data_IF_603053532848
#
_entry.id   IF_603053532848
#
_cell.length_a   1.000
_cell.length_b   1.000
_cell.length_c   1.000
_cell.angle_alpha   90.00
_cell.angle_beta   90.00
_cell.angle_gamma   90.00
#
_symmetry.space_group_name_H-M   'P 1'
#
loop_
_entity.id
_entity.type
_entity.pdbx_description
1 polymer ?
#
# COMPACT_ATOMS: atom_id res chain seq x y z
N UNK A 1 -18.87 -6.13 -7.75
CA UNK A 1 -19.48 -5.46 -7.88
C UNK A 1 -19.48 -4.66 -6.27
N UNK A 2 -19.11 -3.72 -5.67
CA UNK A 2 -20.07 -3.23 -4.23
C UNK A 2 -21.30 -2.31 -4.59
N UNK A 3 -22.33 -3.41 -3.61
CA UNK A 3 -23.88 -2.53 -3.99
C UNK A 3 -23.83 -1.58 -3.00
N UNK A 4 -24.47 -0.37 -3.54
CA UNK A 4 -24.61 0.90 -2.57
C UNK A 4 -24.98 0.80 -1.84
N UNK A 5 -25.61 -0.52 -1.05
CA UNK A 5 -26.52 -0.84 0.38
C UNK A 5 -25.47 -1.08 1.30
N UNK A 6 -24.47 -1.60 0.63
CA UNK A 6 -23.19 -2.49 1.75
C UNK A 6 -22.57 -1.80 2.65
N UNK A 7 -22.02 -2.05 3.83
CA UNK A 7 -20.96 -1.49 4.08
C UNK A 7 -19.92 -2.00 4.21
N UNK A 8 -18.62 -1.26 3.58
CA UNK A 8 -17.66 -1.84 3.79
C UNK A 8 -16.18 -1.43 4.81
N UNK A 9 -15.82 -2.49 5.62
CA UNK A 9 -14.69 -2.09 6.80
C UNK A 9 -13.44 -1.31 6.17
N UNK A 10 -12.95 -0.53 6.70
CA UNK A 10 -12.04 0.16 6.17
C UNK A 10 -10.76 0.26 6.53
N UNK A 11 -9.73 -0.68 7.14
CA UNK A 11 -8.51 -0.69 8.15
C UNK A 11 -7.69 0.26 7.67
N UNK A 12 -7.35 1.29 8.70
CA UNK A 12 -6.32 2.85 8.53
C UNK A 12 -5.58 2.51 9.18
N UNK A 13 -3.99 2.34 8.66
CA UNK A 13 -2.86 2.85 8.93
C UNK A 13 -2.65 4.45 9.03
N UNK A 14 -1.61 4.93 8.66
CA UNK A 14 -1.34 6.05 8.70
C UNK A 14 -1.16 7.05 7.22
N UNK A 15 -0.87 8.36 7.34
CA UNK A 15 -0.88 9.04 6.20
C UNK A 15 -2.06 9.54 5.05
N UNK A 16 -2.05 10.55 4.28
CA UNK A 16 -2.94 11.85 3.89
C UNK A 16 -3.50 10.95 3.01
N UNK A 17 -3.06 9.70 1.79
CA UNK A 17 -4.15 8.89 1.15
C UNK A 17 -5.19 8.34 1.63
N UNK A 18 -5.08 7.88 3.16
CA UNK A 18 -6.12 7.05 4.25
C UNK A 18 -7.24 7.98 4.07
N UNK A 19 -7.33 9.26 4.83
CA UNK A 19 -7.86 10.26 4.81
C UNK A 19 -8.39 11.27 3.55
N UNK A 20 -8.03 11.13 2.84
CA UNK A 20 -8.24 11.00 1.01
C UNK A 20 -9.70 10.24 0.46
N UNK A 21 -9.21 8.65 0.94
CA UNK A 21 -9.55 7.89 0.23
C UNK A 21 -11.36 7.57 1.31
N UNK A 22 -11.35 7.84 2.86
CA UNK A 22 -12.47 8.04 3.53
C UNK A 22 -13.36 9.44 2.95
N UNK A 23 -12.75 10.38 2.98
CA UNK A 23 -14.05 11.75 2.48
C UNK A 23 -14.25 10.94 0.65
N UNK A 24 -13.38 10.54 -0.22
CA UNK A 24 -13.83 10.08 -1.67
C UNK A 24 -15.02 8.70 -1.55
N UNK A 25 -14.74 8.11 -0.71
CA UNK A 25 -15.97 6.82 -0.58
C UNK A 25 -17.13 7.06 -0.30
N UNK A 26 -16.57 8.20 1.00
CA UNK A 26 -18.15 8.69 1.70
C UNK A 26 -18.90 9.75 0.79
N UNK A 27 -18.02 10.56 0.07
CA UNK A 27 -18.98 11.10 -1.28
C UNK A 27 -19.53 10.43 -2.37
N UNK A 28 -19.20 9.75 -2.84
CA UNK A 28 -19.97 8.22 -3.25
C UNK A 28 -20.81 7.63 -3.08
N UNK A 29 -21.21 7.88 -1.45
CA UNK A 29 -22.21 7.20 -0.75
C UNK A 29 -21.99 5.82 -0.48
N UNK A 30 -20.68 5.47 -0.34
CA UNK A 30 -20.46 4.22 0.53
C UNK A 30 -20.70 4.12 2.09
N UNK A 31 -20.98 2.91 2.56
CA UNK A 31 -21.62 2.96 3.68
C UNK A 31 -19.71 2.36 4.57
N UNK A 32 -19.49 3.37 5.50
CA UNK A 32 -18.14 3.02 6.36
C UNK A 32 -18.15 2.45 7.32
N UNK A 33 -17.40 1.53 8.01
CA UNK A 33 -16.82 1.11 9.21
C UNK A 33 -15.48 1.26 9.30
N UNK A 34 -15.05 2.42 9.99
CA UNK A 34 -13.37 2.46 10.22
C UNK A 34 -13.26 1.74 10.80
N UNK A 35 -11.26 0.91 10.92
CA UNK A 35 -10.90 0.14 11.84
C UNK A 35 -9.77 0.65 11.87
N UNK A 36 -9.59 1.65 13.04
CA UNK A 36 -7.76 2.42 12.96
C UNK A 36 -7.03 1.72 13.97
N UNK A 37 -5.77 0.98 12.96
CA UNK A 37 -4.70 0.33 13.50
C UNK A 37 -4.13 1.31 14.33
N UNK A 38 -2.82 0.63 15.74
CA UNK A 38 -2.47 1.23 16.25
C UNK A 38 -1.71 2.70 16.17
N UNK A 39 -0.97 2.10 15.10
CA UNK A 39 -0.01 3.26 14.64
C UNK A 39 -1.19 4.78 13.65
N UNK A 40 -2.20 4.84 13.19
CA UNK A 40 -3.05 5.58 12.61
C UNK A 40 -3.36 6.60 13.41
N UNK A 41 -2.65 7.77 12.53
CA UNK A 41 -2.53 9.33 13.33
C UNK A 41 -3.93 9.89 12.93
N UNK A 42 -4.77 9.14 11.87
CA UNK A 42 -5.78 9.95 10.99
C UNK A 42 -7.02 10.48 12.08
N UNK A 43 -7.54 11.57 12.58
CA UNK A 43 -8.39 12.77 13.01
C UNK A 43 -9.84 11.46 12.27
N UNK A 44 -10.22 11.12 12.79
CA UNK A 44 -11.63 10.17 11.52
C UNK A 44 -12.89 11.44 12.49
N UNK A 45 -12.82 12.16 11.59
CA UNK A 45 -14.58 12.94 12.43
C UNK A 45 -15.47 12.33 13.32
N UNK A 46 -15.90 13.36 13.79
CA UNK A 46 -17.04 12.85 14.35
C UNK A 46 -18.54 12.07 13.81
N UNK A 47 -18.54 12.34 12.80
CA UNK A 47 -19.10 11.92 11.57
C UNK A 47 -18.97 10.45 11.18
N UNK A 48 -17.73 10.01 11.79
CA UNK A 48 -17.69 8.60 11.43
C UNK A 48 -17.66 7.62 12.53
N UNK A 49 -18.51 6.51 12.92
CA UNK A 49 -18.22 5.92 13.94
C UNK A 49 -17.04 4.37 13.71
N UNK A 50 -16.07 4.95 14.44
CA UNK A 50 -14.59 4.15 14.38
C UNK A 50 -14.45 2.72 15.19
N UNK A 51 -13.67 2.10 15.01
CA UNK A 51 -13.68 0.81 16.17
C UNK A 51 -11.99 0.83 16.14
N UNK A 52 -11.26 1.00 16.99
CA UNK A 52 -9.55 0.80 17.33
C UNK A 52 -8.87 -0.75 17.33
N UNK A 53 -8.29 -1.32 16.28
CA UNK A 53 -7.87 -2.30 16.49
C UNK A 53 -6.84 -2.02 17.66
N UNK A 54 -6.93 -3.09 18.29
CA UNK A 54 -5.55 -3.89 19.45
C UNK A 54 -5.50 -4.98 18.62
N UNK A 55 -4.20 -5.50 18.43
CA UNK A 55 -3.22 -6.52 17.98
C UNK A 55 -3.88 -8.18 18.73
N UNK A 56 -3.47 -7.25 20.21
CA UNK A 56 -3.69 -8.26 21.10
C UNK A 56 -4.86 -9.19 20.76
N UNK A 57 -5.90 -8.05 20.76
CA UNK A 57 -7.86 -8.35 20.05
C UNK A 57 -8.29 -8.76 19.24
N UNK A 58 -7.30 -9.00 18.12
CA UNK A 58 -7.69 -8.80 16.58
C UNK A 58 -8.96 -9.79 16.80
N UNK A 59 -9.16 -10.74 16.97
CA UNK A 59 -10.14 -11.73 16.91
C UNK A 59 -11.54 -11.03 17.93
N UNK A 60 -11.85 -9.86 18.69
CA UNK A 60 -12.87 -9.38 18.29
C UNK A 60 -13.24 -7.85 17.56
N UNK A 61 -12.55 -7.81 16.56
CA UNK A 61 -12.56 -7.58 15.49
C UNK A 61 -12.98 -8.13 14.37
N UNK A 62 -12.71 -9.15 14.00
CA UNK A 62 -13.30 -10.33 13.09
C UNK A 62 -14.72 -10.90 13.66
N UNK A 63 -14.97 -10.82 15.18
CA UNK A 63 -16.47 -11.18 15.85
C UNK A 63 -17.18 -9.88 14.98
N UNK A 64 -16.86 -9.06 15.52
CA UNK A 64 -18.07 -7.13 15.10
C UNK A 64 -17.78 -7.32 13.79
N UNK A 65 -16.90 -7.63 12.85
CA UNK A 65 -17.58 -7.62 11.21
C UNK A 65 -18.40 -8.51 11.15
N UNK A 66 -18.45 -10.08 11.83
CA UNK A 66 -19.03 -10.93 11.22
C UNK A 66 -20.43 -10.18 11.78
N UNK A 67 -20.74 -9.90 13.42
CA UNK A 67 -22.47 -9.45 13.94
C UNK A 67 -22.62 -8.37 12.76
N UNK A 68 -22.06 -7.50 11.90
CA UNK A 68 -22.31 -6.72 11.38
C UNK A 68 -22.28 -6.90 9.83
N UNK A 69 -22.41 -8.36 9.79
CA UNK A 69 -22.14 -8.84 8.31
C UNK A 69 -21.72 -8.45 7.40
N UNK A 70 -20.52 -7.58 7.77
CA UNK A 70 -19.14 -6.82 6.84
C UNK A 70 -18.41 -7.63 6.55
N UNK A 71 -18.67 -8.50 4.85
CA UNK A 71 -17.19 -8.82 4.80
C UNK A 71 -16.34 -8.32 3.83
N UNK A 72 -16.80 -7.35 3.20
CA UNK A 72 -15.86 -6.51 2.42
C UNK A 72 -14.88 -5.72 3.25
N UNK A 73 -13.71 -5.81 3.08
CA UNK A 73 -12.73 -4.59 3.76
C UNK A 73 -11.68 -4.29 2.77
N UNK A 74 -11.51 -2.91 2.73
CA UNK A 74 -9.76 -2.47 1.94
C UNK A 74 -9.15 -2.03 3.65
N UNK A 75 -7.58 -2.25 2.94
CA UNK A 75 -6.55 -2.06 3.65
C UNK A 75 -6.29 -0.38 2.79
N UNK A 76 -5.83 0.32 4.02
CA UNK A 76 -5.45 2.12 3.44
C UNK A 76 -4.62 2.53 4.10
N UNK A 77 -3.52 2.93 3.81
CA UNK A 77 -2.26 3.80 4.85
C UNK A 77 -1.65 3.08 4.87
N UNK A 78 -0.24 3.53 5.32
CA UNK A 78 0.72 2.77 6.21
C UNK A 78 0.55 2.52 7.09
N UNK A 79 1.06 0.86 7.44
CA UNK A 79 1.42 0.28 8.38
C UNK A 79 2.70 0.37 9.31
N UNK A 80 3.11 0.51 10.13
CA UNK A 80 4.24 0.18 10.90
C UNK A 80 4.41 -0.95 11.62
N UNK A 81 5.47 -1.81 11.82
CA UNK A 81 5.57 -3.19 11.87
C UNK A 81 5.49 -3.12 13.19
N UNK A 82 4.61 -3.78 13.67
CA UNK A 82 4.40 -3.64 15.52
C UNK A 82 5.48 -4.30 16.05
N UNK A 83 5.96 -3.96 17.74
CA UNK A 83 6.81 -4.60 18.40
C UNK A 83 5.55 -5.23 18.98
N UNK A 84 5.72 -6.74 19.17
CA UNK A 84 4.70 -7.74 19.66
C UNK A 84 4.75 -8.51 21.00
N UNK A 85 4.38 -7.94 22.39
CA UNK A 85 4.52 -8.91 23.31
C UNK A 85 3.34 -9.60 23.40
N UNK A 86 3.68 -10.78 22.87
CA UNK A 86 2.57 -12.47 22.99
C UNK A 86 2.01 -12.62 23.99
N UNK A 87 2.39 -11.81 25.16
CA UNK A 87 2.38 -12.67 26.37
C UNK A 87 0.75 -11.80 26.89
N UNK A 88 0.77 -10.50 25.85
CA UNK A 88 -0.91 -9.64 25.95
C UNK A 88 -1.62 -10.52 25.25
N UNK A 89 -1.71 -11.51 24.37
CA UNK A 89 -2.51 -11.79 23.67
C UNK A 89 -3.54 -13.04 24.51
N UNK A 90 -4.56 -12.83 23.84
CA UNK A 90 -5.70 -13.70 23.94
C UNK A 90 -5.33 -14.79 23.26
N UNK A 91 -5.47 -16.01 23.59
CA UNK A 91 -5.02 -17.68 23.48
C UNK A 91 -5.66 -17.90 21.61
N UNK A 92 -7.16 -16.51 20.77
CA UNK A 92 -7.59 -16.83 19.83
C UNK A 92 -6.75 -15.71 18.88
N UNK A 93 -6.94 -14.80 19.38
CA UNK A 93 -5.48 -13.76 18.67
C UNK A 93 -4.05 -14.12 18.33
N UNK A 94 -3.67 -14.99 19.15
CA UNK A 94 -2.50 -15.24 19.78
C UNK A 94 -2.37 -16.33 18.15
N UNK A 95 -3.34 -17.35 18.48
CA UNK A 95 -3.47 -17.92 16.88
C UNK A 95 -3.61 -17.64 15.78
N UNK A 96 -4.17 -15.98 15.65
CA UNK A 96 -4.28 -15.30 14.33
C UNK A 96 -2.83 -14.95 14.10
N UNK A 97 -2.18 -14.21 15.01
CA UNK A 97 -0.62 -13.36 15.02
C UNK A 97 -0.08 -14.45 14.22
N UNK A 98 -0.16 -15.63 14.96
CA UNK A 98 1.09 -16.73 14.84
C UNK A 98 1.19 -16.94 12.94
N UNK A 99 0.41 -16.81 12.27
CA UNK A 99 0.11 -17.07 11.12
C UNK A 99 1.35 -15.73 10.19
N UNK A 100 0.89 -14.20 10.91
CA UNK A 100 1.90 -12.96 10.44
C UNK A 100 3.44 -12.92 11.14
N UNK A 101 3.44 -13.40 11.87
CA UNK A 101 4.76 -13.38 12.95
C UNK A 101 6.35 -13.84 11.78
N UNK A 102 5.99 -14.62 11.11
CA UNK A 102 7.14 -15.32 10.60
C UNK A 102 7.54 -14.46 9.26
N UNK A 103 6.17 -13.05 8.76
CA UNK A 103 6.30 -12.02 7.51
C UNK A 103 6.83 -10.81 8.16
N UNK A 104 6.66 -10.57 9.70
CA UNK A 104 7.28 -9.58 9.70
C UNK A 104 8.18 -8.69 9.42
N UNK A 105 9.69 -9.54 10.18
CA UNK A 105 10.79 -9.04 9.60
C UNK A 105 11.36 -9.54 7.96
N UNK A 106 10.27 -9.51 7.00
CA UNK A 106 10.24 -10.20 5.14
C UNK A 106 9.97 -8.81 4.79
N UNK A 107 9.95 -8.13 3.73
CA UNK A 107 10.04 -7.24 3.13
C UNK A 107 8.10 -6.96 3.03
N UNK A 108 7.90 -6.10 2.41
CA UNK A 108 6.13 -5.63 2.96
C UNK A 108 5.11 -6.11 1.92
N UNK A 109 5.64 -6.77 0.82
CA UNK A 109 4.48 -7.56 0.20
C UNK A 109 5.01 -8.93 0.61
N UNK A 110 5.62 -9.68 1.47
CA UNK A 110 5.94 -10.87 2.13
C UNK A 110 4.53 -10.69 3.47
N UNK A 111 4.60 -9.70 4.23
CA UNK A 111 3.98 -9.03 5.33
C UNK A 111 2.28 -9.16 4.81
N UNK A 112 2.14 -8.09 3.66
CA UNK A 112 0.91 -8.04 3.21
C UNK A 112 -0.20 -9.09 2.65
N UNK A 113 0.60 -9.87 1.99
CA UNK A 113 0.21 -11.20 1.80
C UNK A 113 -0.37 -11.96 2.76
N UNK A 114 0.43 -12.17 3.93
CA UNK A 114 0.20 -13.05 4.57
C UNK A 114 -1.24 -12.30 5.82
N UNK A 115 -0.91 -11.29 6.18
CA UNK A 115 -2.04 -9.99 6.65
C UNK A 115 -3.25 -9.76 5.56
N UNK A 116 -3.19 -10.50 4.30
CA UNK A 116 -4.22 -10.48 3.31
C UNK A 116 -4.94 -11.90 3.27
N UNK A 117 -3.87 -12.79 3.72
CA UNK A 117 -4.75 -14.58 3.59
C UNK A 117 -4.88 -14.66 5.43
N UNK A 118 -4.68 -14.26 6.22
CA UNK A 118 -5.54 -14.20 7.99
C UNK A 118 -7.13 -13.05 7.79
N UNK A 119 -6.97 -12.39 6.85
CA UNK A 119 -8.28 -11.96 6.72
C UNK A 119 -9.26 -12.62 5.65
N UNK A 120 -8.76 -12.82 4.48
CA UNK A 120 -9.37 -13.76 3.92
C UNK A 120 -9.98 -15.49 4.50
N UNK A 121 -8.99 -15.89 5.40
CA UNK A 121 -9.33 -16.91 6.26
C UNK A 121 -10.69 -17.06 7.05
N UNK A 122 -10.80 -15.62 7.60
CA UNK A 122 -11.66 -15.31 8.28
C UNK A 122 -13.09 -14.90 7.43
N UNK A 123 -13.33 -15.10 6.11
CA UNK A 123 -14.10 -15.16 5.06
C UNK A 123 -14.39 -13.77 4.78
N UNK A 124 -13.39 -13.02 4.88
CA UNK A 124 -13.93 -11.56 4.48
C UNK A 124 -12.97 -11.41 3.11
N UNK A 125 -13.30 -10.45 2.00
CA UNK A 125 -12.64 -10.35 0.94
C UNK A 125 -12.36 -8.87 1.02
N UNK A 126 -11.38 -8.84 0.33
CA UNK A 126 -10.12 -7.75 0.50
C UNK A 126 -10.44 -6.84 -1.10
N UNK A 127 -11.10 -6.01 -1.05
CA UNK A 127 -11.03 -5.21 -2.11
C UNK A 127 -9.63 -4.37 -2.04
N UNK A 128 -9.59 -4.00 -3.41
CA UNK A 128 -8.92 -3.24 -3.93
C UNK A 128 -8.77 -2.00 -3.87
N UNK A 129 -8.12 -0.67 -3.29
CA UNK A 129 -8.27 0.34 -3.34
C UNK A 129 -8.10 0.84 -4.75
N UNK A 130 -7.68 1.14 -5.78
CA UNK A 130 -7.77 1.67 -6.88
C UNK A 130 -9.09 1.11 -7.99
N UNK A 131 -9.93 0.23 -7.09
CA UNK A 131 -10.74 -0.27 -8.07
C UNK A 131 -12.15 0.03 -7.58
N UNK A 132 -11.57 0.51 -5.67
CA UNK A 132 -12.82 1.27 -5.41
C UNK A 132 -12.75 2.72 -5.48
N UNK A 133 -11.67 3.53 -5.97
CA UNK A 133 -11.21 4.97 -5.99
C UNK A 133 -10.73 4.98 -7.57
N UNK A 134 -11.36 4.58 -8.83
CA UNK A 134 -11.15 5.21 -9.99
C UNK A 134 -10.55 6.40 -10.51
N UNK A 135 -11.07 7.36 -9.40
CA UNK A 135 -10.25 8.89 -9.76
C UNK A 135 -9.55 9.27 -9.02
N UNK A 136 -8.84 8.77 -8.00
CA UNK A 136 -7.51 8.52 -7.70
C UNK A 136 -6.18 7.83 -8.37
N UNK A 137 -6.44 7.05 -9.33
CA UNK A 137 -5.64 6.34 -10.28
C UNK A 137 -5.58 7.22 -11.57
N UNK A 138 -4.17 7.70 -12.16
CA UNK A 138 -3.73 8.52 -13.22
C UNK A 138 -4.17 7.22 -14.40
N UNK A 139 -4.62 7.45 -15.45
CA UNK A 139 -4.56 6.76 -16.63
C UNK A 139 -2.95 6.79 -17.41
N UNK A 140 -2.99 5.99 -17.99
CA UNK A 140 -1.58 5.96 -18.95
C UNK A 140 -1.77 7.58 -20.03
N UNK A 141 0.03 8.20 -19.48
CA UNK A 141 -0.36 8.98 -20.27
C UNK A 141 0.83 10.34 -19.52
N UNK A 142 1.17 11.18 -20.01
CA UNK A 142 2.29 12.32 -19.97
C UNK A 142 1.37 13.29 -19.02
N UNK A 143 1.91 13.68 -17.63
CA UNK A 143 1.33 14.81 -16.93
C UNK A 143 1.83 16.10 -16.65
N UNK A 144 3.18 15.80 -16.90
CA UNK A 144 4.05 16.78 -16.58
C UNK A 144 3.51 18.17 -17.46
N UNK A 145 4.63 19.67 -17.62
CA UNK A 145 4.42 19.99 -18.22
C UNK A 145 5.88 19.32 -19.22
N UNK A 146 7.03 19.16 -18.98
CA UNK A 146 7.64 18.60 -19.99
C UNK A 146 7.35 16.94 -20.33
N UNK A 147 6.95 16.82 -21.54
CA UNK A 147 6.59 14.54 -21.90
C UNK A 147 7.92 14.40 -21.56
N UNK A 148 8.65 13.10 -21.19
CA UNK A 148 9.28 12.63 -21.85
C UNK A 148 10.11 12.23 -23.33
N UNK A 149 11.37 12.96 -23.77
CA UNK A 149 11.83 12.54 -25.19
C UNK A 149 11.87 11.19 -25.12
N UNK A 150 12.92 10.82 -26.25
CA UNK A 150 13.25 9.46 -26.77
C UNK A 150 14.05 9.07 -26.06
N UNK A 151 14.87 9.99 -25.40
CA UNK A 151 16.01 9.62 -24.79
C UNK A 151 15.43 9.07 -22.99
N UNK A 152 15.10 9.60 -22.37
CA UNK A 152 14.23 9.18 -21.20
C UNK A 152 13.46 8.57 -21.62
N UNK A 153 12.57 8.11 -22.19
CA UNK A 153 11.69 6.70 -22.30
C UNK A 153 12.76 5.47 -22.66
N UNK A 154 13.47 5.54 -23.42
CA UNK A 154 14.75 4.37 -23.39
C UNK A 154 15.10 4.08 -22.05
N UNK A 155 15.46 5.29 -21.06
CA UNK A 155 16.06 5.24 -19.42
C UNK A 155 14.89 4.66 -19.05
N UNK A 156 13.54 4.84 -19.01
CA UNK A 156 12.96 4.35 -18.26
C UNK A 156 12.34 2.73 -18.57
N UNK A 157 12.97 2.36 -19.79
CA UNK A 157 12.53 0.93 -20.22
C UNK A 157 13.71 0.25 -19.35
N UNK A 158 14.81 0.36 -19.35
CA UNK A 158 16.44 0.14 -18.95
C UNK A 158 16.11 0.08 -17.14
N UNK A 159 15.65 1.07 -16.85
CA UNK A 159 15.37 1.24 -15.04
C UNK A 159 14.37 0.07 -14.59
N UNK A 160 13.20 0.40 -15.24
CA UNK A 160 12.38 -0.63 -15.29
C UNK A 160 12.61 -2.45 -15.32
N UNK A 161 13.37 -2.97 -16.57
CA UNK A 161 14.16 -3.88 -16.59
C UNK A 161 15.01 -4.45 -15.23
N UNK A 162 15.80 -2.87 -15.17
CA UNK A 162 16.69 -3.50 -13.59
C UNK A 162 15.48 -3.35 -12.41
N UNK A 163 14.52 -3.07 -12.24
CA UNK A 163 13.53 -2.43 -11.04
C UNK A 163 12.53 -4.25 -11.10
N UNK A 164 12.75 -4.87 -12.32
CA UNK A 164 11.87 -5.80 -12.32
C UNK A 164 12.73 -6.92 -11.64
N UNK A 165 14.09 -6.51 -11.54
CA UNK A 165 14.93 -7.98 -11.01
C UNK A 165 15.27 -7.76 -9.55
N UNK A 166 15.21 -6.33 -9.27
CA UNK A 166 15.03 -6.46 -7.94
C UNK A 166 13.95 -6.01 -7.02
N UNK A 167 12.81 -6.17 -7.65
CA UNK A 167 11.28 -6.62 -7.27
C UNK A 167 11.46 -7.69 -6.72
N UNK A 168 12.16 -9.24 -7.26
CA UNK A 168 11.65 -10.60 -6.58
C UNK A 168 12.87 -10.29 -5.70
N UNK A 169 13.54 -9.51 -5.18
CA UNK A 169 14.51 -9.72 -3.75
C UNK A 169 13.46 -8.98 -2.22
N UNK A 170 12.39 -8.14 -2.84
CA UNK A 170 11.35 -7.48 -1.58
C UNK A 170 12.01 -6.42 -1.14
N UNK A 171 12.65 -5.50 -1.58
CA UNK A 171 13.77 -4.59 -0.76
C UNK A 171 13.01 -3.27 -0.85
N UNK A 172 12.20 -2.95 -1.92
CA UNK A 172 11.43 -1.71 -1.94
C UNK A 172 9.96 -1.47 -3.25
N UNK A 173 9.90 -0.33 -3.38
CA UNK A 173 9.25 -0.52 -4.17
C UNK A 173 9.20 1.21 -5.79
N UNK A 174 10.82 1.84 -5.07
CA UNK A 174 11.02 2.24 -6.06
C UNK A 174 12.23 3.04 -6.45
N UNK A 175 12.80 3.17 -7.63
CA UNK A 175 14.16 3.38 -8.03
C UNK A 175 14.51 4.19 -8.76
N UNK A 176 15.53 5.23 -8.50
CA UNK A 176 15.65 6.42 -8.94
C UNK A 176 17.18 5.77 -9.81
N UNK A 177 16.91 6.06 -11.51
CA UNK A 177 17.18 6.00 -12.55
C UNK A 177 18.40 6.97 -13.16
N UNK A 178 19.26 7.36 -13.84
CA UNK A 178 19.73 8.38 -14.65
C UNK A 178 21.02 7.72 -15.29
N UNK A 179 20.59 8.33 -16.87
CA UNK A 179 22.11 7.44 -18.05
C UNK A 179 22.90 6.09 -17.52
N UNK A 180 21.98 4.98 -16.86
CA UNK A 180 22.16 4.02 -17.03
C UNK A 180 22.49 3.57 -15.71
N UNK A 181 22.09 4.51 -14.97
CA UNK A 181 23.12 3.94 -13.37
C UNK A 181 21.83 4.01 -12.66
N UNK A 182 21.80 3.21 -11.66
CA UNK A 182 20.82 3.10 -10.29
C UNK A 182 21.43 4.02 -9.39
N UNK A 183 20.63 5.38 -9.28
CA UNK A 183 21.12 6.32 -8.25
C UNK A 183 20.66 6.36 -6.80
N UNK A 184 19.72 5.48 -6.59
CA UNK A 184 18.93 5.12 -5.53
C UNK A 184 17.93 3.99 -5.56
N UNK A 185 17.72 2.98 -4.78
CA UNK A 185 16.99 2.09 -4.74
C UNK A 185 16.36 2.10 -3.09
N UNK A 186 14.94 1.62 -3.29
CA UNK A 186 14.20 2.41 -1.44
C UNK A 186 14.34 1.08 -1.05
N UNK A 187 14.80 1.33 0.07
CA UNK A 187 14.80 -0.03 1.08
C UNK A 187 13.87 0.06 2.18
N UNK A 188 13.97 -0.61 3.69
CA UNK A 188 13.52 -0.29 4.59
C UNK A 188 12.96 1.06 5.12
N UNK A 189 14.22 2.20 4.59
CA UNK A 189 13.87 3.24 5.09
C UNK A 189 13.04 4.18 4.52
N UNK A 190 12.31 3.44 3.77
CA UNK A 190 11.67 4.20 2.69
C UNK A 190 11.79 5.44 1.83
N UNK A 191 11.02 5.30 0.83
CA UNK A 191 11.21 6.62 -0.23
C UNK A 191 12.04 7.84 -0.33
N UNK A 192 11.19 8.32 1.09
CA UNK A 192 11.57 10.29 1.18
C UNK A 192 13.15 9.99 1.52
N UNK A 193 13.17 9.57 2.39
CA UNK A 193 14.45 9.17 2.98
C UNK A 193 15.57 9.10 1.69
N UNK A 194 15.45 7.83 0.68
CA UNK A 194 16.11 7.80 -0.19
C UNK A 194 16.10 9.10 -1.32
N UNK A 195 14.89 10.02 -1.33
CA UNK A 195 14.79 10.95 -1.98
C UNK A 195 15.79 12.09 -2.08
N UNK A 196 16.08 12.40 -0.26
CA UNK A 196 16.67 12.86 0.58
C UNK A 196 17.84 12.85 0.38
N UNK A 197 18.65 11.95 0.91
CA UNK A 197 19.85 11.66 0.11
C UNK A 197 19.98 12.10 -1.29
N UNK A 198 19.51 11.83 -2.01
CA UNK A 198 19.77 12.17 -3.60
C UNK A 198 19.86 13.19 -3.65
N UNK A 199 18.43 14.35 -3.36
CA UNK A 199 18.90 15.51 -3.06
C UNK A 199 20.04 16.35 -2.75
N UNK A 200 20.38 15.88 -1.37
CA UNK A 200 21.64 16.81 -0.85
C UNK A 200 22.72 16.06 -1.91
N UNK A 201 22.84 15.03 -2.17
CA UNK A 201 24.06 14.38 -3.31
C UNK A 201 23.99 15.55 -4.99
N UNK A 202 22.67 15.89 -4.96
CA UNK A 202 22.28 16.26 -6.52
C UNK A 202 22.80 17.85 -6.00
N UNK A 203 22.65 19.00 -5.52
CA UNK A 203 23.17 20.05 -4.55
C UNK A 203 24.55 20.26 -4.83
N UNK A 204 24.88 18.82 -4.04
CA UNK A 204 26.71 19.22 -4.25
C UNK A 204 27.23 18.50 -5.54
N UNK A 205 26.32 17.93 -6.41
CA UNK A 205 27.29 17.42 -7.79
C UNK A 205 26.64 18.02 -9.03
N UNK A 206 25.94 19.05 -9.16
CA UNK A 206 25.23 19.44 -10.32
C UNK A 206 24.26 18.65 -11.54
N UNK A 207 23.92 17.19 -10.97
CA UNK A 207 23.16 16.38 -11.65
C UNK A 207 21.99 16.66 -12.06
N UNK A 208 21.44 16.63 -13.14
CA UNK A 208 19.91 16.71 -13.17
C UNK A 208 18.96 15.32 -12.78
N UNK A 209 18.51 14.77 -12.30
CA UNK A 209 17.76 13.48 -11.62
C UNK A 209 16.61 12.86 -12.17
N UNK A 210 16.39 12.08 -13.12
CA UNK A 210 14.99 11.61 -13.69
C UNK A 210 14.80 10.70 -12.19
N UNK A 211 13.61 10.25 -11.45
CA UNK A 211 12.94 9.64 -10.88
C UNK A 211 11.85 8.82 -11.54
N UNK A 212 12.36 7.62 -10.97
CA UNK A 212 11.13 6.27 -12.04
C UNK A 212 10.64 5.85 -10.41
N UNK A 213 8.81 6.02 -10.08
CA UNK A 213 8.87 5.33 -8.87
C UNK A 213 8.01 3.97 -9.65
N UNK A 214 7.97 2.92 -9.37
CA UNK A 214 7.21 1.53 -10.29
C UNK A 214 6.68 1.28 -8.74
N UNK A 215 5.73 1.04 -8.52
CA UNK A 215 4.43 0.54 -7.84
C UNK A 215 4.14 -0.96 -8.39
N UNK A 216 4.92 -2.13 -7.35
CA UNK A 216 5.01 -3.61 -8.43
C UNK A 216 3.28 -4.19 -8.71
N UNK A 217 2.30 -4.11 -7.93
CA UNK A 217 1.10 -5.43 -7.12
C UNK A 217 0.26 -4.63 -8.36
N UNK A 218 0.58 -3.84 -8.96
CA UNK A 218 -0.60 -3.08 -9.54
C UNK A 218 -0.35 -3.46 -11.98
N UNK A 219 0.58 -3.22 -12.08
CA UNK A 219 1.31 -2.71 -13.23
C UNK A 219 1.32 -4.46 -14.35
N UNK A 220 1.34 -5.24 -13.73
CA UNK A 220 2.21 -6.83 -14.13
C UNK A 220 0.90 -7.60 -14.97
N UNK A 221 -0.68 -7.02 -14.89
CA UNK A 221 -1.58 -7.49 -15.75
C UNK A 221 -2.23 -6.89 -16.79
N UNK A 222 -1.41 -5.22 -17.14
CA UNK A 222 -1.92 -4.54 -18.18
C UNK A 222 -1.39 -4.15 -19.31
N UNK A 223 0.20 -4.48 -19.16
CA UNK A 223 1.37 -4.49 -20.51
C UNK A 223 1.26 -6.33 -20.93
N UNK A 224 -0.31 -6.25 -21.87
CA UNK A 224 0.20 -7.42 -22.74
C UNK A 224 1.19 -6.35 -23.66
N UNK A 225 2.71 -6.48 -24.01
CA UNK A 225 3.27 -6.54 -24.86
C UNK A 225 2.76 -7.11 -26.10
N UNK A 226 2.68 -6.20 -27.02
CA UNK A 226 1.94 -6.77 -29.06
C UNK A 226 2.72 -8.21 -29.16
N UNK A 227 2.42 -8.47 -29.83
CA UNK A 227 2.16 -9.89 -30.05
C UNK A 227 4.29 -10.02 -30.86
N UNK A 228 4.76 -10.51 -30.11
CA UNK A 228 6.01 -11.33 -30.63
C UNK A 228 5.90 -11.32 -32.03
N UNK A 229 6.86 -10.58 -32.96
CA UNK A 229 6.73 -11.10 -34.33
C UNK A 229 8.24 -11.56 -34.87
#
# INVERSE_FOLDING_TARGET
MVNDSETIGLVLGSGDLAKSCINLLYSKGFKLQIIKLPCSNIDVSQDFKHWDLKYERIDEIFSRLKEKSINKIALIGHAIRPDLNLKNFNPKSLNIIKQIIPHISKGDNSLFLAVKNVFESQGLIILKVHELLNALTLSEGSYGLNPPDNLIEEEIEKGFSMFKEYSLLDLGQSIVFQKGYCLGLETLLGTDLMLKGLIDFRMNSKIKLSILRLKLDHFYKKRKLGPET
#
